data_IF_681653480060
#
_entry.id   IF_681653480060
#
_cell.length_a   1.000
_cell.length_b   1.000
_cell.length_c   1.000
_cell.angle_alpha   90.00
_cell.angle_beta   90.00
_cell.angle_gamma   90.00
#
_symmetry.space_group_name_H-M   'P 1'
#
loop_
_entity.id
_entity.type
_entity.pdbx_description
1 polymer ?
#
# COMPACT_ATOMS: atom_id res chain seq x y z
N UNK A 1 5.65 2.16 -87.20
CA UNK A 1 4.53 2.64 -86.13
C UNK A 1 3.80 1.01 -86.23
N UNK A 2 3.73 0.35 -84.84
CA UNK A 2 3.38 -0.61 -84.30
C UNK A 2 4.54 -1.93 -84.42
N UNK A 3 4.54 -2.70 -83.70
CA UNK A 3 3.68 -3.73 -82.82
C UNK A 3 4.52 -4.39 -81.39
N UNK A 4 3.14 -3.85 -80.60
CA UNK A 4 3.54 -3.97 -79.12
C UNK A 4 3.46 -5.74 -78.79
N UNK A 5 4.42 -6.48 -78.26
CA UNK A 5 4.38 -7.62 -77.56
C UNK A 5 4.90 -7.59 -76.04
N UNK A 6 4.26 -8.80 -75.17
CA UNK A 6 3.59 -9.53 -74.58
C UNK A 6 2.70 -9.87 -73.39
N UNK A 7 1.93 -10.83 -73.32
CA UNK A 7 1.03 -10.60 -72.31
C UNK A 7 2.02 -10.70 -71.37
N UNK A 8 1.05 -10.63 -69.86
CA UNK A 8 1.32 -10.94 -68.95
C UNK A 8 0.11 -11.17 -67.95
N UNK A 9 -0.47 -12.50 -67.65
CA UNK A 9 -1.40 -12.73 -66.85
C UNK A 9 -1.50 -12.55 -65.68
N UNK A 10 -1.34 -11.88 -64.45
CA UNK A 10 -0.86 -11.83 -63.37
C UNK A 10 -2.44 -12.43 -62.79
N UNK A 11 -1.47 -14.26 -62.42
CA UNK A 11 -2.92 -14.86 -61.75
C UNK A 11 -2.48 -14.17 -60.47
N UNK A 12 -3.40 -13.37 -59.26
CA UNK A 12 -3.10 -13.47 -57.78
C UNK A 12 -4.08 -14.62 -57.54
N UNK A 13 -2.83 -15.97 -56.80
CA UNK A 13 -3.94 -16.58 -55.56
C UNK A 13 -4.09 -15.80 -54.72
N UNK A 14 -5.63 -15.45 -54.75
CA UNK A 14 -6.61 -15.61 -53.38
C UNK A 14 -6.23 -16.61 -52.06
N UNK A 15 -4.96 -16.56 -51.76
CA UNK A 15 -5.01 -17.27 -50.20
C UNK A 15 -5.89 -16.64 -49.11
N UNK A 16 -6.99 -17.61 -49.27
CA UNK A 16 -7.98 -17.39 -48.30
C UNK A 16 -7.50 -18.27 -47.05
N UNK A 17 -6.98 -16.84 -45.94
CA UNK A 17 -6.40 -17.48 -45.07
C UNK A 17 -7.84 -18.07 -44.35
N UNK A 18 -8.04 -19.15 -43.64
CA UNK A 18 -8.76 -19.84 -42.83
C UNK A 18 -8.77 -19.09 -41.72
N UNK A 19 -10.46 -18.80 -40.95
CA UNK A 19 -10.38 -18.50 -39.76
C UNK A 19 -9.94 -18.98 -39.03
N UNK A 20 -8.72 -18.68 -38.07
CA UNK A 20 -8.81 -19.91 -36.82
C UNK A 20 -9.84 -18.99 -35.46
N UNK A 21 -11.17 -20.13 -35.83
CA UNK A 21 -11.38 -20.00 -34.87
C UNK A 21 -11.16 -20.35 -33.38
N UNK A 22 -11.65 -19.43 -32.22
CA UNK A 22 -10.80 -19.15 -31.33
C UNK A 22 -11.43 -20.56 -30.55
N UNK A 23 -11.22 -21.14 -29.64
CA UNK A 23 -11.51 -22.39 -28.88
C UNK A 23 -12.35 -22.29 -28.43
N UNK A 24 -13.16 -23.29 -28.38
CA UNK A 24 -14.62 -23.26 -27.63
C UNK A 24 -14.26 -22.45 -25.78
N UNK A 25 -15.23 -21.29 -25.37
CA UNK A 25 -14.48 -20.96 -24.00
C UNK A 25 -15.97 -21.80 -23.55
N UNK A 26 -15.04 -22.62 -22.32
CA UNK A 26 -15.71 -23.46 -21.50
C UNK A 26 -16.68 -22.69 -20.47
N UNK A 27 -17.75 -22.27 -20.79
CA UNK A 27 -18.40 -21.39 -19.71
C UNK A 27 -18.68 -22.27 -19.01
N UNK A 28 -18.16 -22.33 -17.24
CA UNK A 28 -18.47 -23.12 -15.99
C UNK A 28 -16.93 -23.13 -15.01
N UNK A 29 -15.90 -22.70 -15.90
CA UNK A 29 -14.93 -22.78 -14.78
C UNK A 29 -15.23 -22.12 -13.78
N UNK A 30 -15.37 -21.54 -12.65
CA UNK A 30 -15.22 -20.98 -11.12
C UNK A 30 -14.13 -19.92 -11.75
N UNK A 31 -14.03 -19.08 -11.26
CA UNK A 31 -13.32 -18.45 -11.73
C UNK A 31 -12.04 -18.26 -10.45
N UNK A 32 -10.74 -18.23 -10.82
CA UNK A 32 -9.69 -18.48 -9.72
C UNK A 32 -10.00 -18.25 -8.29
N UNK A 33 -9.55 -18.70 -6.96
CA UNK A 33 -9.60 -18.05 -6.43
C UNK A 33 -8.56 -16.71 -5.94
N UNK A 34 -9.14 -15.06 -6.05
CA UNK A 34 -8.19 -13.62 -5.90
C UNK A 34 -6.96 -14.64 -5.13
N UNK A 35 -5.75 -14.52 -5.66
CA UNK A 35 -4.55 -14.42 -5.03
C UNK A 35 -4.56 -13.57 -3.97
N UNK A 36 -3.90 -13.34 -2.48
CA UNK A 36 -4.28 -12.29 -2.05
C UNK A 36 -3.09 -11.18 -2.08
N UNK A 37 -3.68 -9.99 -2.61
CA UNK A 37 -2.62 -9.46 -3.12
C UNK A 37 -0.88 -8.72 -1.80
N UNK A 38 0.04 -8.99 -2.41
CA UNK A 38 1.54 -8.46 -1.39
C UNK A 38 0.79 -7.08 -0.34
N UNK A 39 0.88 -7.12 0.67
CA UNK A 39 0.44 -6.19 1.35
C UNK A 39 2.15 -5.80 2.04
N UNK A 40 2.10 -4.70 2.29
CA UNK A 40 3.07 -3.59 3.19
C UNK A 40 2.74 -4.36 4.64
N UNK A 41 4.10 -5.04 5.36
CA UNK A 41 4.44 -5.35 6.65
C UNK A 41 5.27 -4.89 7.37
N UNK A 42 4.86 -4.60 8.65
CA UNK A 42 6.22 -3.80 9.33
C UNK A 42 5.47 -4.53 10.73
N UNK A 43 7.05 -4.50 11.95
CA UNK A 43 6.70 -5.40 12.82
C UNK A 43 7.52 -4.47 13.41
N UNK A 44 7.29 -4.09 14.80
CA UNK A 44 8.08 -3.59 16.07
C UNK A 44 8.13 -4.76 17.02
N UNK A 45 9.30 -5.76 17.13
CA UNK A 45 9.34 -6.58 18.07
C UNK A 45 9.13 -6.34 19.23
N UNK A 46 9.85 -5.30 20.01
CA UNK A 46 9.51 -4.94 21.44
C UNK A 46 8.55 -4.47 21.75
N UNK A 47 7.29 -3.83 21.30
CA UNK A 47 6.20 -3.90 21.57
C UNK A 47 4.95 -4.72 20.87
N UNK A 48 4.72 -5.79 20.12
CA UNK A 48 4.35 -6.37 20.11
C UNK A 48 3.71 -6.22 19.00
N UNK A 49 3.36 -5.94 18.45
CA UNK A 49 2.44 -5.40 16.94
C UNK A 49 3.27 -5.39 15.60
N UNK A 50 2.36 -5.89 14.85
CA UNK A 50 2.67 -5.36 13.10
C UNK A 50 1.42 -4.15 12.90
N UNK A 51 2.36 -3.22 11.82
CA UNK A 51 1.80 -2.81 10.80
C UNK A 51 0.98 -2.87 9.49
N UNK A 52 0.07 -3.14 9.05
CA UNK A 52 -0.49 -3.80 7.84
C UNK A 52 -0.74 -2.30 7.01
N UNK A 53 0.12 -2.19 6.04
CA UNK A 53 -0.09 -1.15 4.51
C UNK A 53 -1.01 -1.80 3.90
N UNK A 54 -1.37 -1.34 3.42
CA UNK A 54 -2.39 -1.45 2.24
C UNK A 54 -1.22 -2.59 0.87
N UNK A 55 -2.05 -2.82 0.04
CA UNK A 55 -1.07 -3.61 -1.06
C UNK A 55 -0.11 -2.35 -2.34
N UNK A 56 -0.97 -1.22 -2.10
CA UNK A 56 -0.04 -0.13 -3.21
C UNK A 56 1.09 -0.02 -2.15
N UNK A 57 1.31 -0.25 -0.98
CA UNK A 57 2.51 0.24 -0.51
C UNK A 57 3.70 -0.86 -0.37
N UNK A 58 3.14 -2.20 -0.72
CA UNK A 58 4.46 -3.43 -0.94
C UNK A 58 5.48 -2.79 -1.79
N UNK A 59 6.61 -2.74 -1.61
CA UNK A 59 7.73 -3.14 -1.97
C UNK A 59 8.09 -1.03 -2.83
N UNK A 60 7.14 -0.40 -2.03
CA UNK A 60 7.61 1.16 -2.35
C UNK A 60 7.78 1.54 -1.22
N UNK A 61 7.18 1.05 -0.30
CA UNK A 61 7.14 1.75 1.31
C UNK A 61 8.10 1.46 2.06
N UNK A 62 8.92 2.48 3.03
CA UNK A 62 9.98 1.70 4.09
C UNK A 62 9.86 2.45 5.63
N UNK A 63 9.99 1.46 6.29
CA UNK A 63 10.01 2.25 7.27
C UNK A 63 11.36 2.69 8.29
N UNK A 64 11.44 3.43 8.90
CA UNK A 64 12.48 3.90 9.23
C UNK A 64 12.78 4.45 10.42
N UNK A 65 13.13 3.99 11.50
CA UNK A 65 12.83 4.32 12.45
C UNK A 65 13.36 5.75 12.95
N UNK A 66 12.70 6.56 13.54
CA UNK A 66 12.88 8.00 14.43
C UNK A 66 14.57 7.79 14.86
N UNK A 67 15.21 9.01 14.91
CA UNK A 67 16.37 9.60 15.64
C UNK A 67 15.90 9.45 17.24
N UNK A 68 16.61 10.16 17.75
CA UNK A 68 16.18 10.36 19.15
C UNK A 68 16.16 11.47 19.65
N UNK A 69 16.38 12.93 18.15
CA UNK A 69 16.15 14.03 18.60
C UNK A 69 14.70 14.09 17.80
N UNK A 70 14.40 13.54 17.07
CA UNK A 70 13.15 13.94 16.46
C UNK A 70 11.80 12.92 17.51
N UNK A 71 12.31 11.98 18.40
CA UNK A 71 12.05 11.27 19.08
C UNK A 71 11.15 12.17 20.57
N UNK A 72 12.47 12.64 20.82
CA UNK A 72 12.18 13.63 22.19
C UNK A 72 11.38 15.22 21.97
N UNK A 73 11.58 15.34 20.80
CA UNK A 73 10.61 16.20 19.97
C UNK A 73 9.30 16.33 19.94
N UNK A 74 9.17 14.78 20.17
CA UNK A 74 7.34 14.04 19.58
C UNK A 74 6.84 13.93 20.96
N UNK A 75 7.82 13.70 22.16
CA UNK A 75 7.10 13.17 23.15
C UNK A 75 6.89 11.54 23.36
N UNK A 76 7.58 11.05 22.36
CA UNK A 76 7.03 9.32 22.27
C UNK A 76 7.95 8.66 22.77
N UNK A 77 7.90 7.37 23.15
CA UNK A 77 8.84 6.70 23.17
C UNK A 77 9.29 5.90 22.55
N UNK A 78 8.89 5.67 21.51
CA UNK A 78 9.07 4.80 20.22
C UNK A 78 8.84 5.22 18.84
N UNK A 79 9.06 5.41 17.51
CA UNK A 79 8.25 5.75 16.70
C UNK A 79 9.28 5.72 15.51
N UNK A 80 8.34 5.19 14.49
CA UNK A 80 8.91 4.91 12.89
C UNK A 80 8.21 5.87 11.96
N UNK A 81 8.83 6.26 11.02
CA UNK A 81 8.42 7.02 9.37
C UNK A 81 8.41 6.07 8.57
N UNK A 82 6.90 6.17 8.05
CA UNK A 82 7.25 5.23 6.28
C UNK A 82 7.22 6.26 5.50
N UNK A 83 8.40 5.94 4.46
CA UNK A 83 8.98 6.61 3.32
C UNK A 83 8.47 5.99 2.28
N UNK A 84 7.88 6.51 1.43
CA UNK A 84 7.53 6.26 0.21
C UNK A 84 9.05 6.06 -0.83
N UNK A 85 9.53 5.32 -1.08
CA UNK A 85 11.12 5.11 -1.50
C UNK A 85 11.49 5.52 -3.17
N UNK A 86 10.35 6.06 -3.87
CA UNK A 86 9.96 6.54 -4.81
C UNK A 86 10.52 8.06 -5.23
N UNK A 87 9.28 8.85 -4.19
CA UNK A 87 9.53 10.49 -4.42
C UNK A 87 10.15 10.62 -2.90
N UNK A 88 10.55 10.05 -2.35
CA UNK A 88 11.15 9.98 -0.89
C UNK A 88 10.08 10.86 0.15
N UNK A 89 9.27 10.95 0.01
CA UNK A 89 7.83 11.66 0.58
C UNK A 89 7.78 10.72 2.14
N UNK A 90 7.83 11.23 3.13
CA UNK A 90 6.77 10.68 4.34
C UNK A 90 5.37 10.85 4.52
N UNK A 91 4.83 9.52 4.23
CA UNK A 91 3.59 9.29 4.19
C UNK A 91 2.59 9.68 5.28
N UNK A 92 3.27 8.67 6.51
CA UNK A 92 2.71 9.22 7.87
C UNK A 92 4.08 8.56 9.02
N UNK A 93 4.21 8.88 9.99
CA UNK A 93 4.95 8.71 11.44
C UNK A 93 3.76 8.30 12.67
N UNK A 94 3.94 7.25 12.47
CA UNK A 94 3.78 5.71 13.66
C UNK A 94 4.37 6.01 14.85
N UNK A 95 3.99 6.34 16.09
CA UNK A 95 4.54 6.87 17.47
C UNK A 95 3.77 6.06 18.38
N UNK A 96 4.57 5.31 19.10
CA UNK A 96 4.60 4.91 20.75
C UNK A 96 4.52 5.14 21.49
N UNK A 97 3.84 5.34 22.81
CA UNK A 97 3.47 5.56 24.01
C UNK A 97 2.83 4.54 24.51
N UNK A 98 3.32 5.13 26.15
CA UNK A 98 2.23 4.59 27.62
C UNK A 98 1.30 5.62 27.87
N UNK A 99 0.36 4.74 28.41
CA UNK A 99 -1.33 5.24 28.67
C UNK A 99 -0.99 6.83 29.13
N UNK A 100 -0.04 6.74 30.43
CA UNK A 100 0.44 8.03 30.95
C UNK A 100 0.61 9.19 30.54
N UNK A 101 1.44 9.11 28.84
CA UNK A 101 2.18 9.78 28.28
C UNK A 101 0.95 10.31 26.82
N UNK A 102 -0.31 9.72 26.92
CA UNK A 102 -0.76 9.25 25.81
C UNK A 102 -1.30 10.41 25.19
N UNK A 103 -1.94 11.20 26.96
CA UNK A 103 -2.91 12.11 26.54
C UNK A 103 -2.28 13.57 26.16
N UNK A 104 -0.54 13.63 26.54
CA UNK A 104 0.00 14.72 26.29
C UNK A 104 0.06 14.32 24.48
N UNK A 105 0.76 13.37 24.41
CA UNK A 105 1.04 12.94 22.64
C UNK A 105 -0.20 13.41 21.79
N UNK A 106 -1.54 12.56 22.40
CA UNK A 106 -2.54 12.86 21.37
C UNK A 106 -2.92 14.47 21.14
N UNK A 107 -2.93 15.22 22.34
CA UNK A 107 -2.61 16.73 22.09
C UNK A 107 -1.66 17.28 21.49
N UNK A 108 -1.04 17.05 21.03
CA UNK A 108 0.03 17.48 19.71
C UNK A 108 -0.84 17.48 18.37
N UNK A 109 -0.85 18.55 17.80
CA UNK A 109 -1.37 18.84 16.32
C UNK A 109 -1.08 17.80 15.50
N UNK A 110 -2.30 17.27 14.51
CA UNK A 110 -2.17 16.34 13.87
C UNK A 110 -1.59 15.10 14.02
N UNK A 111 -1.56 15.04 15.42
CA UNK A 111 -1.59 13.10 16.28
C UNK A 111 -2.94 12.65 16.35
N UNK A 112 -3.20 11.55 16.16
CA UNK A 112 -4.23 10.92 16.38
C UNK A 112 -3.87 9.65 17.15
N UNK A 113 -4.50 9.26 17.97
CA UNK A 113 -4.39 7.91 18.53
C UNK A 113 -4.78 6.91 17.18
N UNK A 114 -4.36 5.55 17.27
CA UNK A 114 -5.10 4.71 15.89
C UNK A 114 -5.19 3.59 16.75
N UNK A 115 -4.62 2.86 18.06
CA UNK A 115 -5.19 2.03 18.70
C UNK A 115 -4.17 1.80 20.17
N UNK A 116 -4.72 1.18 20.95
CA UNK A 116 -4.16 0.91 22.28
C UNK A 116 -4.41 -0.71 22.58
N UNK A 117 -3.55 -1.06 23.40
CA UNK A 117 -3.31 -2.54 24.18
C UNK A 117 -2.48 -2.62 25.22
N UNK A 118 -2.68 -3.05 26.04
CA UNK A 118 -1.87 -3.31 27.56
C UNK A 118 -1.26 -2.16 27.88
N UNK A 119 -1.09 -1.23 27.88
CA UNK A 119 -1.02 -0.12 28.69
C UNK A 119 0.12 0.75 27.15
N UNK A 120 0.23 0.12 26.59
CA UNK A 120 0.90 0.86 24.91
C UNK A 120 -0.32 1.50 23.92
N UNK A 121 0.47 2.66 23.87
CA UNK A 121 -1.03 3.47 22.72
C UNK A 121 0.17 4.13 21.55
N UNK A 122 -0.57 3.63 20.63
CA UNK A 122 -0.39 3.96 19.15
C UNK A 122 -0.84 5.01 18.09
N UNK A 123 -0.14 6.11 18.53
CA UNK A 123 -0.50 7.26 17.77
C UNK A 123 -0.20 7.93 16.17
N UNK A 124 -0.78 8.02 15.56
CA UNK A 124 -0.08 8.24 13.49
C UNK A 124 -0.20 9.74 13.90
N UNK A 125 1.12 10.62 12.98
CA UNK A 125 0.82 11.62 12.51
C UNK A 125 1.11 11.59 11.07
N UNK A 126 0.04 12.41 10.05
CA UNK A 126 0.62 12.29 8.53
C UNK A 126 1.66 13.29 8.60
N UNK A 127 2.41 12.78 7.04
CA UNK A 127 3.90 13.46 7.01
C UNK A 127 3.26 14.24 6.79
N UNK A 128 4.69 15.57 6.51
CA UNK A 128 4.53 17.02 6.51
C UNK A 128 3.79 17.67 4.49
N UNK A 129 3.56 18.39 5.13
CA UNK A 129 2.15 19.41 4.08
C UNK A 129 2.56 19.25 3.03
N UNK A 130 3.49 18.63 1.97
CA UNK A 130 3.74 18.97 0.45
C UNK A 130 2.44 17.69 0.13
N UNK A 131 0.96 18.14 -0.26
CA UNK A 131 0.37 17.32 -0.93
C UNK A 131 0.68 16.86 -2.27
N UNK A 132 0.98 16.20 -2.85
CA UNK A 132 1.47 15.85 -4.51
C UNK A 132 0.35 14.77 -4.59
N UNK A 133 -0.17 14.76 -5.75
CA UNK A 133 -1.04 13.62 -6.62
C UNK A 133 -0.43 12.24 -6.21
N UNK A 134 0.74 12.41 -6.11
CA UNK A 134 1.69 10.89 -5.86
C UNK A 134 1.47 10.57 -4.10
N UNK A 135 1.53 11.87 -3.62
CA UNK A 135 1.50 11.27 -1.83
C UNK A 135 -0.04 11.09 -1.68
N UNK A 136 -1.00 11.71 -2.57
CA UNK A 136 -2.74 11.24 -1.94
C UNK A 136 -3.07 9.89 -2.33
N UNK A 137 -2.51 9.45 -3.55
CA UNK A 137 -2.44 8.39 -4.18
C UNK A 137 -1.88 6.94 -3.00
N UNK A 138 -1.22 7.62 -2.06
CA UNK A 138 -0.15 6.54 -0.89
C UNK A 138 -0.86 6.56 0.30
N UNK A 139 -1.75 7.59 0.82
CA UNK A 139 -2.39 8.01 1.92
C UNK A 139 -3.18 6.94 2.27
N UNK A 140 -3.67 6.59 3.77
CA UNK A 140 -4.58 5.10 4.00
C UNK A 140 -5.56 6.40 4.34
N UNK A 141 -7.10 5.18 3.94
CA UNK A 141 -8.05 5.94 3.88
C UNK A 141 -8.27 5.36 5.61
N UNK A 142 -9.52 6.48 5.69
CA UNK A 142 -10.30 5.69 7.90
C UNK A 142 -10.60 4.07 7.75
N UNK A 143 -10.42 3.24 6.65
CA UNK A 143 -10.69 1.77 7.22
C UNK A 143 -9.38 1.47 7.09
N UNK A 144 -8.80 1.61 6.13
CA UNK A 144 -7.07 1.17 6.18
C UNK A 144 -6.25 1.62 7.62
N UNK A 145 -6.80 2.67 8.29
CA UNK A 145 -5.77 3.30 9.18
C UNK A 145 -6.72 2.11 10.35
N UNK A 146 -7.70 1.97 10.66
CA UNK A 146 -8.21 1.46 11.76
C UNK A 146 -8.06 -0.27 11.37
N UNK A 147 -7.67 -0.51 10.49
CA UNK A 147 -7.18 -2.17 10.10
C UNK A 147 -5.78 -2.14 10.48
N UNK A 148 -5.02 -0.74 10.15
CA UNK A 148 -3.73 -0.92 10.23
C UNK A 148 -2.77 -1.39 11.00
N UNK A 149 -3.76 -1.81 12.37
CA UNK A 149 -2.72 -2.32 13.36
C UNK A 149 -3.01 -3.52 13.91
N UNK A 150 -2.13 -4.69 13.71
CA UNK A 150 -2.21 -6.34 14.30
C UNK A 150 -1.25 -6.53 15.80
N UNK A 151 -1.90 -6.72 16.83
CA UNK A 151 -1.11 -6.62 18.21
C UNK A 151 -1.22 -8.33 18.49
N UNK A 152 0.31 -8.80 18.51
CA UNK A 152 0.57 -10.13 19.04
C UNK A 152 -0.62 -10.54 20.23
N UNK A 153 -0.80 -11.74 19.94
CA UNK A 153 -1.65 -12.63 20.47
C UNK A 153 -3.40 -11.95 20.71
N UNK A 154 -3.84 -11.21 19.78
CA UNK A 154 -4.94 -10.44 19.77
C UNK A 154 -5.93 -11.32 18.61
N UNK A 155 -7.08 -11.84 19.49
CA UNK A 155 -8.00 -12.53 18.44
C UNK A 155 -8.42 -11.02 17.58
N UNK A 156 -8.62 -11.10 15.85
CA UNK A 156 -8.66 -10.56 15.45
C UNK A 156 -10.24 -9.89 15.73
N UNK A 157 -10.20 -8.51 15.93
CA UNK A 157 -11.31 -7.85 16.22
C UNK A 157 -11.16 -6.88 17.34
N UNK A 158 -10.28 -6.95 17.96
CA UNK A 158 -10.27 -6.02 19.53
C UNK A 158 -10.03 -4.23 19.12
N UNK A 159 -11.30 -3.86 18.71
CA UNK A 159 -11.55 -2.43 18.62
C UNK A 159 -10.85 -1.83 20.11
N UNK A 160 -10.27 -1.63 20.13
CA UNK A 160 -10.05 -0.48 21.31
C UNK A 160 -10.52 0.93 20.99
N UNK A 161 -11.57 1.40 20.95
CA UNK A 161 -12.00 2.69 20.64
C UNK A 161 -11.87 3.31 21.68
#
# INVERSE_FOLDING_TARGET
MKWLSPAWLLLLPLSMGAAVTPPPVMHGTRAPEPEPMKTFRWRDDAAGYSFVGPPRWAGRVKAVPMDAKSLAASGATSGVTFVDTEHSQTLLILLATDDERSAALVSTSGVHELSRHGGHVLAVKDGPTRQTFARDAMMLTPEERDAAIVWDGATGGEVTR
#
